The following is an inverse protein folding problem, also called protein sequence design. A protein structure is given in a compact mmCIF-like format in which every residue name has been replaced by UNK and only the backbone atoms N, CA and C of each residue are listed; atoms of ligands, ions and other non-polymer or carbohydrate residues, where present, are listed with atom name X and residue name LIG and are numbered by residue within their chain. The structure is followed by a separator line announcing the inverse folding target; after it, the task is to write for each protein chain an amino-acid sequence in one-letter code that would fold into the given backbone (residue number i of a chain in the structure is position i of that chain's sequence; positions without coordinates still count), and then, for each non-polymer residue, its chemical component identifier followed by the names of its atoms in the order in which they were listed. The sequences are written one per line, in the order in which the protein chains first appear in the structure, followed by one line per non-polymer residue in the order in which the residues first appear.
data_IF_403759500629
#
_entry.id   IF_403759500629
#
_cell.length_a   1.000
_cell.length_b   1.000
_cell.length_c   1.000
_cell.angle_alpha   90.00
_cell.angle_beta   90.00
_cell.angle_gamma   90.00
#
_symmetry.space_group_name_H-M   'P 1'
#
loop_
_entity.id
_entity.type
_entity.pdbx_description
1 polymer ?
#
# COMPACT_ATOMS: atom_id res chain seq x y z
N UNK A 1 -0.41 32.81 7.83
CA UNK A 1 0.05 32.45 7.16
C UNK A 1 -0.57 31.19 7.06
N UNK A 2 -0.69 30.27 5.53
CA UNK A 2 -1.63 29.13 5.39
C UNK A 2 -0.30 28.24 4.61
N UNK A 3 -0.52 27.20 4.72
CA UNK A 3 0.52 26.29 4.30
C UNK A 3 0.80 26.05 2.89
N UNK A 4 0.24 26.46 1.78
CA UNK A 4 0.46 26.67 0.32
C UNK A 4 1.60 27.90 0.67
N UNK A 5 1.01 29.40 0.88
CA UNK A 5 2.27 30.19 1.41
C UNK A 5 3.58 29.85 1.93
N UNK A 6 3.41 28.64 3.06
CA UNK A 6 4.40 28.29 3.60
C UNK A 6 5.57 27.82 3.01
N UNK A 7 5.09 26.63 1.80
CA UNK A 7 5.26 25.90 1.58
C UNK A 7 6.27 26.23 0.14
N UNK A 8 5.35 27.46 -0.34
CA UNK A 8 6.11 28.08 -1.59
C UNK A 8 7.19 28.80 -0.98
N UNK A 9 7.07 29.84 0.16
CA UNK A 9 8.24 30.54 0.66
C UNK A 9 9.37 28.93 0.82
N UNK A 10 9.27 28.26 1.66
CA UNK A 10 10.74 27.78 1.93
C UNK A 10 10.90 27.09 0.86
N UNK A 11 9.84 26.42 -0.80
CA UNK A 11 10.67 25.94 -1.95
C UNK A 11 11.24 26.71 -2.31
N UNK A 12 11.17 27.98 -2.71
CA UNK A 12 11.97 29.10 -3.20
C UNK A 12 12.92 29.39 -2.59
N UNK A 13 13.55 29.37 -1.41
CA UNK A 13 14.41 29.06 -0.72
C UNK A 13 15.76 28.23 -0.77
N UNK A 14 15.27 26.70 -1.39
CA UNK A 14 15.60 25.48 -2.03
C UNK A 14 16.70 25.59 -2.90
N UNK A 15 17.89 25.13 -3.23
CA UNK A 15 18.30 25.15 -4.18
C UNK A 15 17.37 24.12 -5.41
N UNK A 16 17.99 23.98 -6.63
CA UNK A 16 17.53 23.31 -7.71
C UNK A 16 17.04 21.77 -7.09
N UNK A 17 17.99 21.05 -6.96
CA UNK A 17 18.29 19.97 -6.44
C UNK A 17 17.02 19.48 -5.06
N UNK A 18 17.22 19.92 -4.02
CA UNK A 18 15.83 20.22 -2.61
C UNK A 18 14.89 20.36 -3.52
N UNK A 19 14.27 21.59 -4.70
CA UNK A 19 12.98 21.77 -5.36
C UNK A 19 12.75 20.17 -6.13
N UNK A 20 13.69 19.58 -6.60
CA UNK A 20 12.97 18.31 -7.32
C UNK A 20 12.96 17.55 -6.30
N UNK A 21 13.54 16.55 -5.15
CA UNK A 21 13.26 16.42 -4.06
C UNK A 21 12.16 16.36 -3.88
N UNK A 22 11.20 17.81 -3.88
CA UNK A 22 10.14 17.98 -2.91
C UNK A 22 8.92 17.47 -4.01
N UNK A 23 9.42 17.89 -5.82
CA UNK A 23 8.37 17.55 -6.51
C UNK A 23 8.23 16.06 -6.53
N UNK A 24 9.19 15.11 -6.80
CA UNK A 24 9.23 14.09 -6.85
C UNK A 24 8.47 13.20 -5.67
N UNK A 25 8.36 13.42 -4.25
CA UNK A 25 7.99 13.55 -2.88
C UNK A 25 6.35 13.38 -3.49
N UNK A 26 6.18 14.96 -3.56
CA UNK A 26 4.64 15.25 -4.17
C UNK A 26 4.31 13.96 -5.14
N UNK A 27 4.77 13.15 -5.96
CA UNK A 27 4.30 13.01 -7.45
C UNK A 27 4.44 11.21 -6.87
N UNK A 28 4.81 11.12 -5.69
CA UNK A 28 5.34 9.69 -5.25
C UNK A 28 3.75 9.46 -3.89
N UNK A 29 3.29 10.64 -3.50
CA UNK A 29 2.28 10.89 -2.34
C UNK A 29 1.07 10.69 -3.37
N UNK A 30 1.05 11.38 -4.67
CA UNK A 30 -0.45 11.12 -5.12
C UNK A 30 -0.13 9.73 -5.82
N UNK A 31 1.14 9.36 -6.33
CA UNK A 31 0.69 7.82 -6.54
C UNK A 31 0.23 6.90 -5.13
N UNK A 32 0.76 7.23 -4.23
CA UNK A 32 0.07 6.10 -2.83
C UNK A 32 -1.37 6.75 -2.80
N UNK A 33 -1.73 7.47 -3.03
CA UNK A 33 -3.70 7.68 -2.77
C UNK A 33 -3.74 7.07 -3.77
N UNK A 34 -3.22 7.09 -5.41
CA UNK A 34 -4.41 6.56 -6.22
C UNK A 34 -4.35 5.10 -6.61
N UNK A 35 -2.79 4.39 -5.45
CA UNK A 35 -3.01 2.24 -5.46
C UNK A 35 -3.61 3.16 -4.40
N UNK A 36 -4.78 2.90 -4.11
CA UNK A 36 -5.72 2.46 -3.42
C UNK A 36 -5.55 1.13 -2.97
N UNK A 37 -4.76 0.57 -1.92
CA UNK A 37 -4.85 -0.80 -1.26
C UNK A 37 -6.33 -1.36 -1.83
N UNK A 38 -6.94 -2.38 -2.56
CA UNK A 38 -7.79 -2.71 -3.16
C UNK A 38 -8.05 -3.78 -1.55
N UNK A 39 -8.78 -2.32 -0.68
CA UNK A 39 -9.47 -3.27 0.39
C UNK A 39 -10.51 -4.74 -0.23
N UNK A 40 -9.64 -5.39 -0.12
CA UNK A 40 -10.38 -6.97 -0.69
C UNK A 40 -10.93 -7.04 0.49
N UNK A 41 -12.29 -6.73 0.70
CA UNK A 41 -14.00 -6.86 1.02
C UNK A 41 -13.44 -8.13 1.65
N UNK A 42 -12.97 -8.44 3.28
CA UNK A 42 -12.96 -9.08 3.88
C UNK A 42 -13.94 -10.44 3.77
N UNK A 43 -15.52 -10.13 3.21
CA UNK A 43 -16.26 -11.33 2.53
C UNK A 43 -15.37 -11.82 1.30
N UNK A 44 -15.21 -11.13 0.57
CA UNK A 44 -14.98 -12.00 -0.67
C UNK A 44 -13.39 -12.78 -0.57
N UNK A 45 -12.41 -12.13 0.41
CA UNK A 45 -11.48 -12.87 0.88
C UNK A 45 -11.97 -14.06 1.86
N UNK A 46 -12.92 -14.72 2.77
CA UNK A 46 -13.19 -15.24 3.42
C UNK A 46 -13.92 -16.41 2.39
N UNK A 47 -14.95 -15.92 1.53
CA UNK A 47 -15.10 -16.65 0.14
C UNK A 47 -13.95 -17.33 -0.76
N UNK A 48 -13.51 -16.73 -0.83
CA UNK A 48 -12.07 -17.32 -1.63
C UNK A 48 -11.56 -18.73 -0.61
N UNK A 49 -11.11 -17.97 0.12
CA UNK A 49 -10.49 -19.06 1.24
C UNK A 49 -11.49 -20.30 1.56
N UNK A 50 -13.19 -19.89 1.44
CA UNK A 50 -13.58 -21.01 1.91
C UNK A 50 -14.32 -21.86 0.46
N UNK A 51 -14.10 -21.09 -0.97
CA UNK A 51 -13.71 -21.89 -1.86
C UNK A 51 -13.14 -22.98 -2.11
N UNK A 52 -11.79 -22.98 -1.73
CA UNK A 52 -10.57 -23.49 -1.56
C UNK A 52 -9.82 -24.43 -0.78
N UNK A 53 -10.59 -24.39 0.39
CA UNK A 53 -10.60 -25.28 1.55
C UNK A 53 -12.19 -25.94 1.12
N UNK A 54 -12.88 -26.06 0.99
CA UNK A 54 -13.53 -27.11 -0.24
C UNK A 54 -13.09 -27.81 -1.31
N UNK A 55 -12.34 -27.02 -2.05
CA UNK A 55 -11.42 -27.73 -3.19
C UNK A 55 -10.30 -28.68 -2.80
N UNK A 56 -10.03 -28.60 -1.55
CA UNK A 56 -9.13 -29.70 -1.45
C UNK A 56 -9.41 -31.24 -1.32
N UNK A 57 -8.62 -32.27 -1.28
CA UNK A 57 -9.15 -33.66 -1.27
C UNK A 57 -8.63 -34.21 0.15
N UNK A 58 -9.83 -34.84 0.49
CA UNK A 58 -9.49 -35.46 1.89
C UNK A 58 -8.08 -35.67 2.21
N UNK A 59 -7.52 -35.68 1.59
CA UNK A 59 -5.35 -36.37 2.30
C UNK A 59 -4.71 -35.40 2.25
N UNK A 60 -5.47 -34.36 2.26
CA UNK A 60 -4.25 -32.57 2.00
C UNK A 60 -3.65 -32.59 2.99
N UNK A 61 -2.19 -32.48 3.21
CA UNK A 61 -1.49 -32.35 3.81
C UNK A 61 -1.57 -30.47 3.88
N UNK A 62 -2.19 -30.04 5.29
CA UNK A 62 -2.84 -28.98 5.48
C UNK A 62 -2.48 -27.46 5.43
N UNK A 63 -2.93 -26.57 5.03
CA UNK A 63 -2.61 -25.45 4.92
C UNK A 63 -0.90 -24.94 4.90
N UNK A 64 -0.34 -24.92 3.72
CA UNK A 64 1.31 -24.54 3.89
C UNK A 64 1.92 -23.31 4.74
N UNK A 65 3.30 -23.56 5.56
CA UNK A 65 3.04 -22.32 6.57
C UNK A 65 3.59 -21.30 5.55
N UNK A 66 3.78 -21.34 4.31
CA UNK A 66 3.69 -20.09 3.00
C UNK A 66 2.25 -19.55 3.04
N UNK A 67 1.17 -19.80 3.80
CA UNK A 67 -0.22 -19.40 3.72
C UNK A 67 -0.66 -18.49 5.47
N UNK A 68 0.43 -18.62 6.01
CA UNK A 68 0.54 -18.18 7.33
C UNK A 68 1.46 -16.48 6.63
N UNK A 69 1.25 -16.19 5.92
CA UNK A 69 2.23 -15.03 6.25
C UNK A 69 1.45 -13.90 6.54
N UNK A 70 2.06 -14.19 7.81
CA UNK A 70 1.72 -12.58 8.50
C UNK A 70 2.37 -11.72 8.23
N UNK A 71 1.89 -10.74 7.70
CA UNK A 71 2.64 -9.42 6.66
C UNK A 71 3.44 -8.90 8.06
N UNK A 72 4.62 -9.23 7.47
CA UNK A 72 5.76 -8.87 8.29
C UNK A 72 6.04 -7.45 8.34
N UNK A 73 5.25 -6.30 8.78
CA UNK A 73 5.35 -4.82 9.22
C UNK A 73 7.28 -4.47 9.57
N UNK A 74 7.76 -4.70 8.69
CA UNK A 74 9.20 -4.09 9.09
C UNK A 74 8.85 -2.85 8.22
#
# INVERSE_FOLDING_TARGET
MNIEQTLLKNFRELPPEKQQEILDFSEFLRQKILVKPEQKIPQQQAENWKNWAESQPENSPGLPESALKRETIY
#
